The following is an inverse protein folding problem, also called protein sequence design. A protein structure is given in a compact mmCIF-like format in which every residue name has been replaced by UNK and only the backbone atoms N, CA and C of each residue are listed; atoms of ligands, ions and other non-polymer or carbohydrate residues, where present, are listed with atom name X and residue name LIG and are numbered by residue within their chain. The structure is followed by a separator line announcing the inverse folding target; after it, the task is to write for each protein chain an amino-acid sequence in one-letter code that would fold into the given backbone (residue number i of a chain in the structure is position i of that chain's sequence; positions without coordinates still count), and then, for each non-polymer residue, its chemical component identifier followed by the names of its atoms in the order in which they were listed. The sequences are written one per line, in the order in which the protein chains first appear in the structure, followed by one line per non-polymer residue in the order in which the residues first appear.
data_IF_363863682950
#
_entry.id   IF_363863682950
#
_cell.length_a   1.000
_cell.length_b   1.000
_cell.length_c   1.000
_cell.angle_alpha   90.00
_cell.angle_beta   90.00
_cell.angle_gamma   90.00
#
_symmetry.space_group_name_H-M   'P 1'
#
loop_
_entity.id
_entity.type
_entity.pdbx_description
1 polymer ?
#
# COMPACT_ATOMS: atom_id res chain seq x y z
N UNK A 1 35.07 12.98 27.81
CA UNK A 1 34.28 11.67 27.41
C UNK A 1 33.38 12.04 25.96
N UNK A 2 34.11 11.49 25.10
CA UNK A 2 33.75 12.43 23.65
C UNK A 2 32.31 11.63 23.62
N UNK A 3 31.29 12.59 23.14
CA UNK A 3 29.89 11.76 22.95
C UNK A 3 29.77 11.10 21.65
N UNK A 4 29.81 9.76 21.84
CA UNK A 4 30.18 8.67 20.34
C UNK A 4 28.65 8.96 19.17
N UNK A 5 27.45 9.59 19.96
CA UNK A 5 26.40 9.37 19.58
C UNK A 5 26.02 10.51 17.71
N UNK A 6 26.81 11.05 17.79
CA UNK A 6 26.53 12.08 16.76
C UNK A 6 27.63 11.94 15.52
N UNK A 7 27.59 10.40 15.05
CA UNK A 7 28.66 10.07 13.93
C UNK A 7 27.28 9.58 12.82
N UNK A 8 27.38 10.23 12.03
CA UNK A 8 26.42 9.89 10.66
C UNK A 8 26.03 8.79 10.17
N UNK A 9 27.07 7.97 10.18
CA UNK A 9 27.09 6.50 9.59
C UNK A 9 26.49 5.38 10.93
N UNK A 10 26.36 6.05 12.14
CA UNK A 10 25.62 5.44 13.19
C UNK A 10 23.94 5.31 13.05
N UNK A 11 24.24 6.64 12.56
CA UNK A 11 22.45 7.05 12.54
C UNK A 11 22.06 6.78 11.16
N UNK A 12 22.58 6.16 10.12
CA UNK A 12 22.28 5.43 9.20
C UNK A 12 21.98 4.27 9.36
N UNK A 13 23.27 3.48 9.82
CA UNK A 13 22.87 1.87 10.40
C UNK A 13 21.43 1.77 11.20
N UNK A 14 21.05 3.08 12.41
CA UNK A 14 20.07 2.59 12.98
C UNK A 14 18.86 2.49 12.49
N UNK A 15 18.97 3.75 11.45
CA UNK A 15 17.47 3.73 10.22
C UNK A 15 17.48 2.77 9.29
N UNK A 16 18.29 2.08 8.88
CA UNK A 16 18.00 0.91 8.02
C UNK A 16 17.54 -0.48 9.48
N UNK A 17 17.90 -0.24 10.40
CA UNK A 17 17.37 -1.30 11.09
C UNK A 17 16.13 -0.98 11.13
N UNK A 18 15.67 0.16 11.92
CA UNK A 18 14.25 0.95 11.80
C UNK A 18 13.83 0.11 11.00
N UNK A 19 13.84 0.35 9.88
CA UNK A 19 13.24 -0.57 8.47
C UNK A 19 12.75 -1.98 8.51
N UNK A 20 13.96 -2.83 9.06
CA UNK A 20 14.15 -3.90 8.94
C UNK A 20 13.16 -4.53 10.26
N UNK A 21 12.56 -3.31 11.37
CA UNK A 21 12.03 -3.97 12.58
C UNK A 21 10.65 -3.91 11.82
N UNK A 22 10.27 -2.32 11.69
CA UNK A 22 8.94 -1.83 10.44
C UNK A 22 8.29 -3.27 9.73
N UNK A 23 9.20 -3.93 8.95
CA UNK A 23 8.81 -5.10 8.19
C UNK A 23 8.35 -6.45 8.81
N UNK A 24 8.60 -6.04 10.54
CA UNK A 24 9.22 -7.65 11.27
C UNK A 24 9.74 -8.73 10.65
N UNK A 25 10.91 -8.12 10.23
CA UNK A 25 12.25 -8.59 9.52
C UNK A 25 11.50 -9.52 7.86
N UNK A 26 10.49 -9.22 7.43
CA UNK A 26 10.32 -9.59 6.04
C UNK A 26 10.76 -8.76 4.94
N UNK A 27 11.00 -9.59 3.87
CA UNK A 27 11.53 -9.33 2.71
C UNK A 27 10.70 -8.64 1.27
N UNK A 28 9.67 -9.63 1.86
CA UNK A 28 9.43 -9.54 0.20
C UNK A 28 7.47 -9.51 1.05
N UNK A 29 6.93 -9.02 0.30
CA UNK A 29 5.54 -8.42 0.49
C UNK A 29 4.00 -9.84 -0.07
N UNK A 30 2.99 -9.75 0.76
CA UNK A 30 2.63 -10.95 0.36
C UNK A 30 1.42 -10.35 -1.04
N UNK A 31 1.42 -9.24 -1.31
CA UNK A 31 0.91 -9.03 -2.46
C UNK A 31 2.09 -8.65 -2.88
N UNK A 32 1.53 -9.07 -4.34
CA UNK A 32 2.94 -8.46 -5.43
C UNK A 32 2.32 -6.94 -6.37
N UNK A 33 2.98 -6.00 -6.00
CA UNK A 33 2.59 -4.56 -5.77
C UNK A 33 3.82 -4.30 -6.69
N UNK A 34 3.07 -3.36 -8.10
CA UNK A 34 3.77 -2.40 -8.77
C UNK A 34 4.29 -0.94 -8.15
N UNK A 35 5.15 -0.12 -9.08
CA UNK A 35 4.93 1.11 -8.46
C UNK A 35 4.31 1.68 -8.75
N UNK A 36 3.30 1.99 -10.03
CA UNK A 36 1.93 2.82 -10.36
C UNK A 36 0.78 1.95 -9.73
N UNK A 37 0.80 0.54 -9.63
CA UNK A 37 -0.54 0.28 -8.44
C UNK A 37 -0.93 1.09 -7.86
N UNK A 38 -2.35 1.24 -7.71
CA UNK A 38 -2.73 2.77 -7.16
C UNK A 38 -3.85 2.23 -5.38
N UNK A 39 -3.73 2.36 -4.68
CA UNK A 39 -4.27 1.93 -3.53
C UNK A 39 -5.41 3.11 -2.60
N UNK A 40 -6.29 2.67 -1.73
CA UNK A 40 -7.14 3.95 -1.39
C UNK A 40 -7.75 3.32 -0.11
N UNK A 41 -7.72 4.42 0.40
CA UNK A 41 -8.92 3.65 2.37
C UNK A 41 -10.26 3.17 1.65
N UNK A 42 -10.09 2.09 2.56
CA UNK A 42 -11.77 1.29 2.16
C UNK A 42 -12.60 2.28 2.70
N UNK A 43 -13.60 2.35 2.08
CA UNK A 43 -14.76 2.99 2.61
C UNK A 43 -15.23 2.93 4.17
N UNK A 44 -15.83 3.33 4.63
CA UNK A 44 -16.52 2.76 5.98
C UNK A 44 -15.79 2.67 6.99
N UNK A 45 -14.50 2.79 7.33
CA UNK A 45 -13.80 2.18 7.96
C UNK A 45 -13.84 2.14 9.28
N UNK A 46 -14.62 1.68 10.60
CA UNK A 46 -14.80 2.09 12.11
C UNK A 46 -13.35 2.93 12.35
N UNK A 47 -13.90 3.39 13.57
CA UNK A 47 -12.96 4.59 14.40
C UNK A 47 -11.96 3.07 14.79
N UNK A 48 -12.37 2.43 15.62
CA UNK A 48 -11.94 1.77 16.67
C UNK A 48 -10.66 0.99 15.19
N UNK A 49 -10.74 0.53 13.78
CA UNK A 49 -9.82 0.32 13.11
C UNK A 49 -8.74 0.99 13.22
N UNK A 50 -9.06 1.99 12.73
CA UNK A 50 -7.93 3.20 13.28
C UNK A 50 -6.98 3.67 13.85
N UNK A 51 -8.07 3.81 15.40
CA UNK A 51 -7.10 4.09 16.04
C UNK A 51 -5.97 3.08 16.68
N UNK A 52 -5.99 1.51 16.24
CA UNK A 52 -5.48 0.42 16.14
C UNK A 52 -4.15 -0.03 15.33
N UNK A 53 -3.93 1.05 14.16
CA UNK A 53 -2.84 1.25 13.14
C UNK A 53 -1.89 1.88 13.90
N UNK A 54 -0.66 0.96 13.51
CA UNK A 54 1.10 1.58 13.46
C UNK A 54 0.49 3.30 12.95
N UNK A 55 1.97 3.92 13.55
CA UNK A 55 2.02 5.49 13.23
C UNK A 55 2.44 5.34 11.35
N UNK A 56 3.30 4.19 10.69
CA UNK A 56 2.94 4.36 9.51
C UNK A 56 2.06 3.81 8.90
N UNK A 57 1.18 3.21 9.34
CA UNK A 57 -0.27 2.15 8.78
C UNK A 57 -1.68 3.84 8.83
N UNK A 58 -1.26 4.47 9.65
CA UNK A 58 -1.90 5.62 10.05
C UNK A 58 -1.86 7.00 9.11
N UNK A 59 -0.47 7.09 8.71
CA UNK A 59 0.09 7.92 8.27
C UNK A 59 -0.05 7.71 6.68
N UNK A 60 -0.23 6.67 5.98
CA UNK A 60 -0.65 5.61 4.95
C UNK A 60 -2.11 5.89 4.36
N UNK A 61 -2.80 5.77 5.65
CA UNK A 61 -4.50 5.79 5.41
C UNK A 61 -4.75 7.36 5.29
N UNK A 62 -4.17 8.44 6.29
CA UNK A 62 -4.13 9.87 5.88
C UNK A 62 -3.83 9.87 4.61
N UNK A 63 -2.57 9.50 4.00
CA UNK A 63 -2.15 10.09 2.64
C UNK A 63 -3.47 8.85 1.64
N UNK A 64 -4.08 7.96 2.02
CA UNK A 64 -4.91 7.54 1.18
C UNK A 64 -6.32 7.80 1.26
N UNK A 65 -6.93 8.82 1.97
CA UNK A 65 -7.99 9.27 2.66
C UNK A 65 -8.59 10.29 1.23
N UNK A 66 -8.39 11.19 0.84
CA UNK A 66 -8.55 12.03 -0.18
C UNK A 66 -9.00 11.56 -1.77
N UNK A 67 -7.96 10.69 -2.10
CA UNK A 67 -7.73 10.05 -3.38
C UNK A 67 -6.55 8.77 -3.54
N UNK A 68 -7.12 8.31 -4.56
CA UNK A 68 -6.30 6.52 -4.33
C UNK A 68 -4.69 6.77 -4.84
N UNK A 69 -3.94 6.40 -4.75
CA UNK A 69 -2.45 6.83 -4.59
C UNK A 69 -1.31 5.60 -4.87
N UNK A 70 -0.53 6.19 -5.87
CA UNK A 70 0.38 4.63 -6.26
C UNK A 70 0.80 4.80 -5.01
N UNK A 71 2.13 3.43 -5.30
CA UNK A 71 2.93 2.62 -4.51
C UNK A 71 4.36 4.15 -4.34
N UNK A 72 4.48 4.53 -5.06
CA UNK A 72 5.31 5.64 -5.59
C UNK A 72 5.31 6.54 -4.79
N UNK A 73 4.08 7.17 -4.97
CA UNK A 73 3.44 8.17 -4.52
C UNK A 73 3.57 8.21 -2.77
N UNK A 74 3.04 6.94 -2.40
CA UNK A 74 3.33 6.93 -0.70
C UNK A 74 4.73 6.37 -0.28
N UNK A 75 5.01 5.89 -1.22
CA UNK A 75 6.64 5.91 -0.49
C UNK A 75 8.01 7.13 -0.31
N UNK A 76 7.46 7.92 -1.83
CA UNK A 76 7.97 9.26 -1.57
C UNK A 76 7.46 9.98 -0.27
N UNK A 77 6.33 9.92 -0.03
CA UNK A 77 6.03 10.70 1.09
C UNK A 77 6.09 10.56 2.25
N UNK A 78 6.21 8.77 2.61
CA UNK A 78 6.79 8.89 3.49
C UNK A 78 7.77 8.44 3.48
N UNK A 79 8.72 8.59 2.77
CA UNK A 79 10.54 8.63 3.04
C UNK A 79 10.86 7.50 3.21
N UNK A 80 10.33 6.57 3.21
CA UNK A 80 10.81 4.88 3.27
C UNK A 80 11.04 4.44 2.20
N UNK A 81 12.15 3.53 2.00
CA UNK A 81 12.34 2.39 0.97
C UNK A 81 10.68 1.69 0.06
N UNK A 82 11.31 1.81 -1.48
CA UNK A 82 9.68 0.91 -1.81
C UNK A 82 9.55 -0.79 -1.59
N UNK A 83 10.32 -1.15 -1.19
CA UNK A 83 10.14 -2.16 -0.57
C UNK A 83 9.57 -2.48 0.87
N UNK A 84 9.85 -1.44 1.39
CA UNK A 84 9.32 -1.51 2.48
C UNK A 84 7.74 -0.83 2.93
N UNK A 85 7.45 -0.04 1.92
CA UNK A 85 6.27 0.39 1.18
C UNK A 85 5.29 -0.72 1.11
N UNK A 86 6.11 -1.72 0.03
CA UNK A 86 5.00 -2.46 -0.49
C UNK A 86 4.65 -3.56 0.49
N UNK A 87 5.71 -3.77 1.57
CA UNK A 87 4.80 -4.92 2.40
C UNK A 87 4.80 -4.47 3.41
N UNK A 88 4.54 -3.19 4.02
CA UNK A 88 3.17 -2.54 4.97
C UNK A 88 1.61 -2.17 4.18
N UNK A 89 1.77 -1.79 2.29
CA UNK A 89 0.48 -1.80 1.51
C UNK A 89 -0.04 -3.03 1.81
N UNK A 90 0.95 -3.99 1.70
CA UNK A 90 0.03 -5.51 1.26
C UNK A 90 -0.83 -5.73 2.53
N UNK A 91 -0.02 -5.72 3.50
CA UNK A 91 -0.88 -5.97 5.03
C UNK A 91 -2.29 -5.07 5.51
N UNK A 92 -1.71 -3.79 4.74
CA UNK A 92 -2.85 -2.95 4.61
C UNK A 92 -4.31 -3.29 3.92
N UNK A 93 -3.82 -3.98 2.45
CA UNK A 93 -5.02 -4.50 1.79
C UNK A 93 -5.24 -6.18 2.47
N UNK A 94 -4.10 -7.24 3.05
CA UNK A 94 -5.28 -8.10 3.60
C UNK A 94 -6.05 -7.98 4.96
N UNK A 95 -5.65 -6.72 5.26
CA UNK A 95 -6.46 -6.21 6.59
C UNK A 95 -7.62 -5.53 6.36
N UNK A 96 -8.10 -5.37 5.08
CA UNK A 96 -8.83 -4.27 4.20
C UNK A 96 -8.78 -3.08 5.06
N UNK A 97 -7.60 -2.70 5.50
CA UNK A 97 -7.73 -1.29 5.78
C UNK A 97 -7.46 -0.26 4.21
N UNK A 98 -6.66 -0.63 3.70
CA UNK A 98 -7.00 -0.34 1.89
C UNK A 98 -7.61 -1.13 1.62
N UNK A 99 -7.99 -1.07 0.01
CA UNK A 99 -8.62 -1.27 -1.07
C UNK A 99 -8.00 -1.10 -2.38
N UNK A 100 -7.85 -1.89 -3.43
CA UNK A 100 -7.13 -1.86 -4.65
C UNK A 100 -8.18 -0.75 -5.26
N UNK A 101 -7.52 -0.14 -5.92
CA UNK A 101 -8.11 1.18 -6.99
C UNK A 101 -7.80 0.94 -8.35
N UNK A 102 -9.32 0.93 -9.01
CA UNK A 102 -8.76 0.12 -10.37
C UNK A 102 -8.65 1.96 -10.92
N UNK A 103 -7.66 1.53 -12.36
CA UNK A 103 -7.75 3.52 -13.03
C UNK A 103 -9.27 3.61 -13.54
N UNK A 104 -9.71 4.71 -13.12
CA UNK A 104 -11.33 5.31 -13.95
C UNK A 104 -11.55 4.69 -15.00
N UNK A 105 -12.22 3.87 -14.97
CA UNK A 105 -12.61 2.99 -16.54
C UNK A 105 -12.86 4.21 -17.30
N UNK A 106 -11.73 4.65 -18.40
CA UNK A 106 -12.54 5.36 -19.46
C UNK A 106 -13.53 4.83 -19.95
N UNK A 107 -14.96 5.40 -19.95
CA UNK A 107 -16.09 5.22 -19.90
C UNK A 107 -16.29 4.20 -21.31
N UNK A 108 -15.39 3.53 -22.37
CA UNK A 108 -15.97 3.27 -23.64
C UNK A 108 -15.38 1.39 -23.61
N UNK A 109 -15.66 0.71 -22.88
CA UNK A 109 -15.43 -1.22 -22.66
C UNK A 109 -16.42 -2.17 -22.10
N UNK A 110 -17.38 -1.46 -22.00
CA UNK A 110 -18.47 -2.56 -21.57
C UNK A 110 -19.75 -2.59 -22.68
N UNK A 111 -18.91 -2.78 -23.94
CA UNK A 111 -20.44 -3.25 -25.02
C UNK A 111 -21.25 -4.29 -24.00
N UNK A 112 -22.05 -4.32 -23.86
CA UNK A 112 -23.18 -5.08 -23.48
C UNK A 112 -23.18 -6.55 -24.02
N UNK A 113 -23.25 -6.31 -25.30
CA UNK A 113 -23.33 -7.32 -25.99
C UNK A 113 -21.96 -8.39 -26.56
N UNK A 114 -20.71 -7.56 -25.84
CA UNK A 114 -19.83 -8.63 -25.97
C UNK A 114 -19.53 -9.39 -24.56
N UNK A 115 -20.33 -8.75 -23.19
CA UNK A 115 -20.40 -9.30 -21.89
C UNK A 115 -21.44 -10.82 -22.41
N UNK A 116 -22.80 -10.43 -22.76
CA UNK A 116 -23.75 -11.22 -23.16
C UNK A 116 -23.13 -12.45 -24.09
N UNK A 117 -22.58 -12.35 -25.12
CA UNK A 117 -21.83 -13.12 -25.86
C UNK A 117 -20.24 -14.20 -24.82
N UNK A 118 -19.63 -13.18 -23.78
CA UNK A 118 -18.89 -14.13 -23.20
C UNK A 118 -19.83 -14.81 -22.24
N UNK A 119 -20.96 -14.57 -21.52
CA UNK A 119 -21.52 -15.25 -21.01
C UNK A 119 -22.01 -16.29 -21.90
N UNK A 120 -22.62 -15.99 -22.56
CA UNK A 120 -22.96 -17.74 -23.34
C UNK A 120 -22.19 -18.49 -23.89
N UNK A 121 -21.00 -17.84 -24.34
CA UNK A 121 -19.46 -18.84 -24.79
C UNK A 121 -19.52 -19.73 -22.94
N UNK A 122 -19.39 -19.25 -22.28
CA UNK A 122 -19.51 -19.50 -20.54
C UNK A 122 -19.73 -21.44 -20.09
N UNK A 123 -21.26 -20.81 -20.81
CA UNK A 123 -22.64 -21.57 -20.60
C UNK A 123 -22.87 -22.59 -21.24
N UNK A 124 -21.79 -22.61 -22.60
CA UNK A 124 -21.82 -23.73 -23.68
C UNK A 124 -20.58 -24.93 -23.27
N UNK A 125 -19.69 -24.86 -22.74
CA UNK A 125 -19.16 -25.65 -21.77
C UNK A 125 -19.59 -26.45 -20.61
#
# INVERSE_FOLDING_TARGET
MADFTDEPWLAEDTAQLRLYALTGGRTRPARALGLVSRVRAAPGLAPSTVDRLGPESAQVLELCGREPRSVAEIAGRLGVPVQVTKILLSDLLDSHVLVPALPPREADGSDPLLLEAALEGLRSL
#
